data_IF_334459620421
#
_entry.id   IF_334459620421
#
_cell.length_a   1.000
_cell.length_b   1.000
_cell.length_c   1.000
_cell.angle_alpha   90.00
_cell.angle_beta   90.00
_cell.angle_gamma   90.00
#
_symmetry.space_group_name_H-M   'P 1'
#
loop_
_entity.id
_entity.type
_entity.pdbx_description
1 polymer ?
#
# COMPACT_ATOMS: atom_id res chain seq x y z
N UNK A 1 -164.26 -14.30 104.15
CA UNK A 1 -164.03 -12.68 104.43
C UNK A 1 -162.76 -12.55 103.44
N UNK A 2 -162.54 -11.68 102.78
CA UNK A 2 -163.42 -11.12 101.51
C UNK A 2 -162.64 -10.86 100.28
N UNK A 3 -162.68 -10.80 99.09
CA UNK A 3 -162.64 -10.26 97.93
C UNK A 3 -161.42 -10.21 97.04
N UNK A 4 -161.33 -10.50 96.12
CA UNK A 4 -160.40 -10.56 94.96
C UNK A 4 -159.81 -11.51 94.32
N UNK A 5 -160.24 -12.54 93.28
CA UNK A 5 -160.97 -12.33 92.27
C UNK A 5 -159.51 -12.53 91.21
N UNK A 6 -159.77 -13.40 89.91
CA UNK A 6 -159.28 -13.95 88.52
C UNK A 6 -158.99 -12.70 87.75
N UNK A 7 -157.90 -12.74 87.00
CA UNK A 7 -157.69 -11.93 85.29
C UNK A 7 -157.75 -10.47 85.12
N UNK A 8 -156.41 -10.29 85.50
CA UNK A 8 -155.97 -8.59 85.14
C UNK A 8 -154.25 -8.82 85.32
N UNK A 9 -153.83 -8.66 83.82
CA UNK A 9 -152.12 -8.69 83.16
C UNK A 9 -151.60 -7.17 83.96
N UNK A 10 -150.52 -7.65 84.62
CA UNK A 10 -149.94 -6.31 85.27
C UNK A 10 -148.61 -6.17 84.49
N UNK A 11 -148.17 -5.88 83.57
CA UNK A 11 -146.97 -4.98 82.95
C UNK A 11 -145.97 -6.24 82.40
N UNK A 12 -146.03 -6.45 80.69
CA UNK A 12 -144.54 -6.65 79.93
C UNK A 12 -143.98 -5.35 80.31
N UNK A 13 -142.31 -5.65 80.71
CA UNK A 13 -141.41 -4.33 80.39
C UNK A 13 -140.86 -4.60 79.24
N UNK A 14 -141.24 -4.20 78.20
CA UNK A 14 -139.95 -4.17 77.00
C UNK A 14 -139.50 -3.07 77.44
N UNK A 15 -137.99 -3.51 77.73
CA UNK A 15 -137.24 -3.16 77.44
C UNK A 15 -136.47 -2.56 75.59
N UNK A 16 -136.93 -1.37 76.16
CA UNK A 16 -136.10 -0.82 74.56
C UNK A 16 -134.71 -0.54 75.11
N UNK A 17 -133.87 -0.99 74.50
CA UNK A 17 -132.59 -0.79 74.62
C UNK A 17 -132.51 0.20 73.35
N UNK A 18 -131.85 1.76 73.32
CA UNK A 18 -131.27 1.96 72.72
C UNK A 18 -130.49 1.93 72.08
N UNK A 19 -130.25 0.43 70.76
CA UNK A 19 -129.03 0.17 70.35
C UNK A 19 -128.27 1.07 69.55
N UNK A 20 -129.27 2.44 68.71
CA UNK A 20 -129.25 3.11 67.51
C UNK A 20 -127.86 4.15 68.01
N UNK A 21 -128.08 4.61 69.26
CA UNK A 21 -126.92 5.71 69.76
C UNK A 21 -125.76 4.81 70.03
N UNK A 22 -125.62 3.54 70.22
CA UNK A 22 -123.79 2.97 70.23
C UNK A 22 -123.53 2.76 69.03
N UNK A 23 -124.58 2.42 67.95
CA UNK A 23 -123.87 2.05 66.84
C UNK A 23 -123.62 2.83 66.09
N UNK A 24 -124.00 4.30 66.56
CA UNK A 24 -122.82 5.83 65.97
C UNK A 24 -121.57 5.96 66.50
N UNK A 25 -121.50 5.48 67.36
CA UNK A 25 -120.35 5.95 68.54
C UNK A 25 -119.02 4.65 67.74
N UNK A 26 -119.63 3.78 67.58
CA UNK A 26 -118.62 2.62 67.30
C UNK A 26 -118.11 2.73 65.36
N UNK A 27 -118.63 3.29 64.99
CA UNK A 27 -118.82 3.95 63.67
C UNK A 27 -118.00 4.73 63.96
N UNK A 28 -117.71 5.73 64.50
CA UNK A 28 -117.56 6.81 64.83
C UNK A 28 -116.30 6.43 65.02
N UNK A 29 -115.61 5.37 66.12
CA UNK A 29 -114.21 5.53 66.29
C UNK A 29 -113.58 4.29 65.59
N UNK A 30 -114.40 3.43 64.87
CA UNK A 30 -113.64 2.82 63.67
C UNK A 30 -113.26 3.66 62.50
N UNK A 31 -113.98 4.18 61.93
CA UNK A 31 -113.32 5.44 61.06
C UNK A 31 -112.09 6.09 61.72
N UNK A 32 -111.98 6.65 62.85
CA UNK A 32 -111.03 7.23 63.18
C UNK A 32 -109.78 6.44 63.53
N UNK A 33 -109.44 4.84 63.55
CA UNK A 33 -108.81 4.06 63.60
C UNK A 33 -108.01 3.72 62.72
N UNK A 34 -109.20 3.55 61.61
CA UNK A 34 -109.18 3.29 60.17
C UNK A 34 -108.24 3.99 59.70
N UNK A 35 -108.43 5.78 59.52
CA UNK A 35 -107.72 6.97 59.09
C UNK A 35 -106.19 7.23 60.02
N UNK A 36 -106.66 6.47 61.21
CA UNK A 36 -104.79 6.62 61.83
C UNK A 36 -104.03 5.48 61.45
N UNK A 37 -104.49 4.04 60.97
CA UNK A 37 -103.87 3.58 60.71
C UNK A 37 -103.68 3.54 58.95
N UNK A 38 -104.12 4.01 58.37
CA UNK A 38 -103.97 4.20 57.19
C UNK A 38 -103.28 5.70 56.77
N UNK A 39 -102.96 6.84 58.01
CA UNK A 39 -101.89 7.47 57.96
C UNK A 39 -100.35 6.92 58.50
N UNK A 40 -100.49 5.90 59.39
CA UNK A 40 -99.53 5.41 59.61
C UNK A 40 -98.59 4.50 58.07
N UNK A 41 -99.66 4.03 57.66
CA UNK A 41 -99.29 3.20 56.39
C UNK A 41 -98.39 3.77 55.46
N UNK A 42 -99.19 4.92 55.32
CA UNK A 42 -98.86 6.21 54.06
C UNK A 42 -97.58 6.84 54.40
N UNK A 43 -97.40 6.78 55.89
CA UNK A 43 -95.97 7.62 56.63
C UNK A 43 -95.00 6.74 56.93
N UNK A 44 -95.06 5.44 56.25
CA UNK A 44 -94.45 4.13 56.07
C UNK A 44 -94.23 4.00 55.17
N UNK A 45 -94.55 3.89 54.46
CA UNK A 45 -94.55 3.57 52.57
C UNK A 45 -93.69 5.24 52.15
N UNK A 46 -94.10 6.29 52.54
CA UNK A 46 -93.53 7.53 51.93
C UNK A 46 -92.27 7.64 52.45
N UNK A 47 -92.31 7.54 53.73
CA UNK A 47 -90.59 6.94 54.32
C UNK A 47 -89.67 5.89 53.87
N UNK A 48 -90.44 4.62 53.71
CA UNK A 48 -89.42 3.88 52.95
C UNK A 48 -89.46 3.81 51.18
N UNK A 49 -90.15 4.81 50.40
CA UNK A 49 -90.28 5.18 49.19
C UNK A 49 -88.46 6.14 49.75
N UNK A 50 -89.12 7.07 50.49
CA UNK A 50 -87.57 8.17 50.74
C UNK A 50 -86.33 7.38 50.99
N UNK A 51 -86.17 6.20 51.96
CA UNK A 51 -85.35 5.68 52.30
C UNK A 51 -84.67 5.10 50.47
N UNK A 52 -85.43 4.05 50.22
CA UNK A 52 -85.08 3.47 49.06
C UNK A 52 -84.44 4.49 48.36
N UNK A 53 -85.43 5.84 47.76
CA UNK A 53 -84.76 6.86 46.55
C UNK A 53 -82.99 6.84 47.30
N UNK A 54 -82.77 7.19 48.38
CA UNK A 54 -81.52 7.97 49.28
C UNK A 54 -80.46 6.95 49.19
N UNK A 55 -81.05 5.28 49.33
CA UNK A 55 -80.08 4.59 49.68
C UNK A 55 -79.72 3.78 48.53
N UNK A 56 -80.60 3.86 47.63
CA UNK A 56 -80.54 2.71 46.02
C UNK A 56 -80.48 3.33 45.06
N UNK A 57 -81.62 3.87 45.07
CA UNK A 57 -81.76 4.96 43.07
C UNK A 57 -80.97 5.91 43.27
N UNK A 58 -80.77 6.59 43.95
CA UNK A 58 -80.15 8.02 43.85
C UNK A 58 -78.52 7.66 43.65
N UNK A 59 -78.06 6.43 44.05
CA UNK A 59 -76.55 6.15 44.18
C UNK A 59 -75.90 5.22 42.93
N UNK A 60 -77.10 4.38 42.59
CA UNK A 60 -77.06 3.72 41.19
C UNK A 60 -77.45 4.46 39.64
N UNK A 61 -78.06 5.61 40.10
CA UNK A 61 -78.22 6.69 38.70
C UNK A 61 -76.99 7.39 39.00
N UNK A 62 -76.48 7.77 40.10
CA UNK A 62 -75.47 8.86 39.71
C UNK A 62 -74.13 7.54 39.23
N UNK A 63 -73.86 6.57 39.84
CA UNK A 63 -73.17 5.22 38.96
C UNK A 63 -73.63 5.63 37.63
N UNK A 64 -74.58 4.88 37.30
CA UNK A 64 -75.01 4.98 35.60
C UNK A 64 -74.66 6.22 34.80
N UNK A 65 -75.37 7.41 35.56
CA UNK A 65 -74.60 8.48 34.96
C UNK A 65 -72.83 8.78 34.47
N UNK A 66 -71.99 8.48 35.38
CA UNK A 66 -70.76 8.29 35.64
C UNK A 66 -69.99 7.62 34.44
N UNK A 67 -70.75 6.79 34.62
CA UNK A 67 -70.67 5.13 33.49
C UNK A 67 -70.99 5.96 32.25
N UNK A 68 -71.82 6.25 32.21
CA UNK A 68 -72.45 7.20 30.88
C UNK A 68 -71.51 7.91 30.25
N UNK A 69 -71.13 8.95 31.31
CA UNK A 69 -70.36 10.15 30.99
C UNK A 69 -68.56 9.34 30.75
N UNK A 70 -67.87 8.40 31.30
CA UNK A 70 -67.01 7.93 30.90
C UNK A 70 -67.12 7.16 29.20
N UNK A 71 -68.16 6.70 29.40
CA UNK A 71 -68.36 5.99 27.83
C UNK A 71 -68.97 6.79 26.96
N UNK A 72 -69.75 7.77 27.04
CA UNK A 72 -70.34 8.40 25.70
C UNK A 72 -69.66 9.72 25.88
N UNK A 73 -68.59 10.08 26.40
CA UNK A 73 -67.91 11.45 26.95
C UNK A 73 -66.47 11.22 25.79
N UNK A 74 -65.68 12.08 26.31
CA UNK A 74 -64.03 11.85 25.92
C UNK A 74 -63.31 10.83 26.97
N UNK A 75 -64.28 9.96 27.57
CA UNK A 75 -63.47 9.05 28.42
C UNK A 75 -62.25 9.60 29.46
N UNK A 76 -62.63 10.72 30.13
CA UNK A 76 -62.33 11.26 31.43
C UNK A 76 -62.58 10.40 32.37
N UNK A 77 -60.81 9.67 32.15
CA UNK A 77 -60.78 9.35 33.34
C UNK A 77 -60.15 9.45 35.00
N UNK A 78 -60.47 10.78 34.97
CA UNK A 78 -60.19 11.65 35.76
C UNK A 78 -61.28 11.75 37.23
N UNK A 79 -62.74 11.57 36.70
CA UNK A 79 -63.73 10.96 37.30
C UNK A 79 -63.59 10.23 38.33
N UNK A 80 -64.02 10.23 39.25
CA UNK A 80 -64.31 9.20 40.75
C UNK A 80 -65.42 9.13 41.06
N UNK A 81 -65.98 7.71 41.55
CA UNK A 81 -67.74 7.97 41.77
C UNK A 81 -67.33 7.11 43.68
N UNK A 82 -68.02 8.71 44.38
CA UNK A 82 -68.46 8.96 45.89
C UNK A 82 -68.84 7.53 46.28
N UNK A 83 -67.43 7.26 47.48
CA UNK A 83 -67.74 5.80 47.68
C UNK A 83 -68.29 6.18 49.46
N UNK A 84 -69.39 5.83 50.00
CA UNK A 84 -70.15 5.64 50.88
C UNK A 84 -70.73 4.56 51.27
N UNK A 85 -69.85 4.47 52.72
CA UNK A 85 -70.96 3.40 53.71
C UNK A 85 -69.99 2.19 53.36
N UNK A 86 -70.76 1.12 53.62
CA UNK A 86 -69.99 -0.36 53.62
C UNK A 86 -70.96 -1.41 52.98
N UNK A 87 -71.91 -0.89 51.97
CA UNK A 87 -72.67 -1.47 51.19
C UNK A 87 -72.47 -2.23 50.04
N UNK A 88 -73.50 -2.89 48.97
CA UNK A 88 -72.43 -3.82 47.61
C UNK A 88 -72.49 -2.49 46.66
N UNK A 89 -73.12 -1.53 46.70
CA UNK A 89 -72.88 -0.42 46.32
C UNK A 89 -71.11 0.47 46.43
N UNK A 90 -71.41 0.62 47.74
CA UNK A 90 -70.10 1.12 47.56
C UNK A 90 -68.64 0.27 47.41
N UNK A 91 -68.89 -1.18 47.66
CA UNK A 91 -68.20 -1.81 46.66
C UNK A 91 -68.02 -1.83 45.79
N UNK A 92 -69.16 -2.12 44.71
CA UNK A 92 -68.82 -1.75 43.44
C UNK A 92 -68.23 -0.33 42.59
N UNK A 93 -68.48 1.18 43.83
CA UNK A 93 -67.84 2.33 43.16
C UNK A 93 -66.29 2.08 43.89
N UNK A 94 -65.85 1.44 44.56
CA UNK A 94 -64.62 1.43 45.10
C UNK A 94 -63.71 0.19 43.91
N UNK A 95 -64.48 -0.33 43.85
CA UNK A 95 -63.82 -1.63 42.13
C UNK A 95 -64.06 -0.84 41.03
N UNK A 96 -64.79 0.13 40.94
CA UNK A 96 -65.00 1.35 39.75
C UNK A 96 -63.65 1.91 39.73
N UNK A 97 -63.44 3.07 40.52
CA UNK A 97 -62.13 3.41 41.11
C UNK A 97 -61.01 3.00 40.88
N UNK A 98 -60.88 1.83 41.60
CA UNK A 98 -59.49 0.88 41.65
C UNK A 98 -59.24 0.36 39.88
N UNK A 99 -60.41 0.26 38.84
CA UNK A 99 -60.61 -0.31 37.40
C UNK A 99 -60.03 1.16 36.75
N UNK A 100 -60.37 2.10 36.91
CA UNK A 100 -60.39 3.29 36.09
C UNK A 100 -59.00 3.71 36.59
N UNK A 101 -58.38 3.88 37.51
CA UNK A 101 -57.23 4.09 38.28
C UNK A 101 -56.10 3.14 37.41
N UNK A 102 -56.20 1.89 37.39
CA UNK A 102 -55.29 0.95 36.45
C UNK A 102 -55.53 1.69 34.81
N UNK A 103 -56.77 1.46 34.55
CA UNK A 103 -56.62 2.16 32.91
C UNK A 103 -55.91 3.33 33.05
N UNK A 104 -56.24 4.06 34.19
CA UNK A 104 -54.89 5.68 33.41
C UNK A 104 -53.98 5.13 33.65
N UNK A 105 -53.45 4.40 34.60
CA UNK A 105 -51.51 3.91 34.73
C UNK A 105 -51.70 3.25 33.48
N UNK A 106 -52.59 1.85 32.96
CA UNK A 106 -51.94 1.93 31.99
C UNK A 106 -51.78 2.80 30.78
N UNK A 107 -52.48 3.56 30.66
CA UNK A 107 -52.87 4.83 28.87
C UNK A 107 -51.62 5.96 29.27
N UNK A 108 -51.54 6.33 31.05
CA UNK A 108 -49.95 6.52 31.27
C UNK A 108 -48.81 6.25 30.65
N UNK A 109 -48.69 4.90 30.81
CA UNK A 109 -47.64 3.94 30.36
C UNK A 109 -47.53 3.70 29.00
N UNK A 110 -48.75 4.15 28.17
CA UNK A 110 -48.65 3.71 26.65
C UNK A 110 -48.17 5.08 26.25
N UNK A 111 -48.47 6.35 26.86
CA UNK A 111 -48.50 7.30 26.04
C UNK A 111 -46.90 7.83 26.71
N UNK A 112 -46.42 7.13 27.36
CA UNK A 112 -44.85 7.42 27.39
C UNK A 112 -44.22 6.26 26.78
N UNK A 113 -44.68 5.17 26.32
CA UNK A 113 -43.63 4.39 25.28
C UNK A 113 -44.04 5.17 23.64
N UNK A 114 -45.47 5.77 23.82
CA UNK A 114 -45.80 6.21 22.39
C UNK A 114 -44.41 7.44 21.81
N UNK A 115 -44.21 8.40 23.28
CA UNK A 115 -43.24 9.47 23.71
C UNK A 115 -41.87 8.97 22.85
N UNK A 116 -41.34 7.71 23.86
CA UNK A 116 -40.26 6.94 23.55
C UNK A 116 -40.10 6.77 22.13
N UNK A 117 -40.74 6.06 21.45
CA UNK A 117 -41.04 5.70 20.09
C UNK A 117 -40.96 6.82 19.28
N UNK A 118 -41.28 8.03 19.61
CA UNK A 118 -41.35 9.20 18.78
C UNK A 118 -39.97 9.65 19.10
N UNK A 119 -39.18 9.58 19.96
CA UNK A 119 -38.13 10.21 20.12
C UNK A 119 -36.92 9.07 19.54
N UNK A 120 -36.64 8.20 19.76
CA UNK A 120 -36.45 7.23 19.37
C UNK A 120 -35.86 7.39 17.42
N UNK A 121 -37.35 7.79 17.05
CA UNK A 121 -37.37 7.22 15.45
C UNK A 121 -36.89 8.82 15.27
N UNK A 122 -37.21 9.73 15.92
CA UNK A 122 -36.19 10.97 15.84
C UNK A 122 -34.68 10.64 15.33
N UNK A 123 -33.93 10.62 16.27
CA UNK A 123 -32.95 10.03 16.68
C UNK A 123 -32.60 8.56 15.13
N UNK A 124 -33.45 8.10 15.10
CA UNK A 124 -32.87 6.86 13.53
C UNK A 124 -32.83 8.14 12.56
N UNK A 125 -33.66 8.83 12.43
CA UNK A 125 -33.80 9.67 10.92
C UNK A 125 -32.93 10.71 11.09
N UNK A 126 -32.04 11.07 12.28
CA UNK A 126 -31.03 12.12 12.20
C UNK A 126 -29.78 11.27 12.33
N UNK A 127 -29.62 9.73 12.55
CA UNK A 127 -28.35 8.92 12.11
C UNK A 127 -28.33 8.52 10.74
N UNK A 128 -29.66 8.44 10.11
CA UNK A 128 -29.89 7.67 8.68
C UNK A 128 -29.21 8.96 7.64
N UNK A 129 -29.91 10.41 8.11
CA UNK A 129 -29.37 11.85 7.78
C UNK A 129 -27.71 11.52 7.42
N UNK A 130 -26.85 11.62 8.50
CA UNK A 130 -25.94 11.37 8.56
C UNK A 130 -24.84 10.06 8.07
N UNK A 131 -25.84 8.83 8.16
CA UNK A 131 -25.12 7.86 7.67
C UNK A 131 -24.67 8.16 5.67
N UNK A 132 -26.27 8.76 5.41
CA UNK A 132 -26.18 9.10 3.95
C UNK A 132 -25.18 10.17 3.41
N UNK A 133 -25.12 10.60 4.24
CA UNK A 133 -23.52 11.81 4.11
C UNK A 133 -22.41 11.22 4.33
N UNK A 134 -21.70 10.12 4.84
CA UNK A 134 -21.15 9.56 5.00
C UNK A 134 -20.72 8.65 4.13
N UNK A 135 -21.95 8.13 3.18
CA UNK A 135 -21.75 7.10 2.23
C UNK A 135 -21.55 8.12 0.68
N UNK A 136 -21.73 9.29 0.75
CA UNK A 136 -21.25 10.14 -0.18
C UNK A 136 -20.08 10.15 -0.23
N UNK A 137 -19.61 10.62 0.90
CA UNK A 137 -18.13 10.99 0.80
C UNK A 137 -17.26 9.88 1.10
N UNK A 138 -17.65 8.62 1.32
CA UNK A 138 -17.04 7.12 0.91
C UNK A 138 -16.98 7.03 -0.44
N UNK A 139 -18.18 7.11 -1.48
CA UNK A 139 -18.25 7.50 -2.87
C UNK A 139 -16.93 8.15 -3.54
N UNK A 140 -17.55 9.52 -2.91
CA UNK A 140 -16.17 10.19 -3.77
C UNK A 140 -14.73 9.87 -3.43
N UNK A 141 -14.36 9.15 -2.21
CA UNK A 141 -13.05 8.78 -1.81
C UNK A 141 -12.85 7.54 -2.37
N UNK A 142 -14.24 6.72 -3.18
CA UNK A 142 -14.06 5.50 -3.91
C UNK A 142 -13.74 5.63 -5.23
N UNK A 143 -13.95 6.84 -5.91
CA UNK A 143 -13.85 7.07 -6.79
C UNK A 143 -12.50 7.90 -7.32
N UNK A 144 -11.64 8.65 -6.07
CA UNK A 144 -10.61 9.18 -6.10
C UNK A 144 -9.23 7.77 -6.43
N UNK A 145 -9.56 6.58 -5.49
CA UNK A 145 -8.59 5.68 -5.06
C UNK A 145 -8.79 4.85 -6.88
N UNK A 146 -9.97 4.72 -7.51
CA UNK A 146 -10.20 4.31 -8.70
C UNK A 146 -9.58 5.12 -9.61
N UNK A 147 -9.29 6.48 -9.75
CA UNK A 147 -8.93 7.38 -10.17
C UNK A 147 -6.79 7.12 -10.30
N UNK A 148 -6.25 6.76 -9.03
CA UNK A 148 -5.28 6.83 -9.08
C UNK A 148 -4.70 5.53 -9.36
N UNK A 149 -5.61 4.47 -9.22
CA UNK A 149 -5.31 3.29 -9.42
C UNK A 149 -4.92 2.70 -10.89
N UNK A 150 -6.11 3.66 -11.86
CA UNK A 150 -5.56 3.96 -13.24
C UNK A 150 -4.40 4.53 -13.45
N UNK A 151 -4.22 6.09 -12.74
CA UNK A 151 -2.60 6.27 -12.95
C UNK A 151 -1.71 5.23 -12.60
N UNK A 152 -1.55 4.81 -11.28
CA UNK A 152 -0.90 3.87 -11.47
C UNK A 152 -0.57 1.81 -11.87
N UNK A 153 -1.52 1.96 -12.98
CA UNK A 153 -1.60 0.48 -13.69
C UNK A 153 -1.10 1.13 -15.18
N UNK A 154 -0.91 2.81 -15.34
CA UNK A 154 -0.47 3.49 -16.58
C UNK A 154 1.19 3.40 -16.02
N UNK A 155 1.25 3.74 -14.97
CA UNK A 155 2.65 4.02 -14.80
C UNK A 155 3.58 2.49 -14.80
N UNK A 156 2.73 1.37 -14.12
CA UNK A 156 3.87 0.00 -13.85
C UNK A 156 3.70 -0.56 -15.20
N UNK A 157 2.99 -0.20 -16.10
CA UNK A 157 3.18 -0.58 -17.74
C UNK A 157 4.62 -0.30 -17.88
N UNK A 158 4.54 1.65 -18.27
CA UNK A 158 5.95 2.37 -18.42
C UNK A 158 7.05 1.57 -17.38
N UNK A 159 6.98 1.02 -16.13
CA UNK A 159 7.95 0.30 -15.71
C UNK A 159 8.34 -1.13 -16.44
N UNK A 160 7.36 -1.15 -16.88
CA UNK A 160 7.83 -2.75 -17.81
C UNK A 160 8.05 -2.70 -18.93
N UNK A 161 7.61 -1.48 -19.66
CA UNK A 161 8.37 -0.81 -20.75
C UNK A 161 9.82 -0.33 -20.93
N UNK A 162 9.84 0.32 -19.85
CA UNK A 162 11.21 0.64 -19.72
C UNK A 162 12.32 -0.23 -19.38
N UNK A 163 11.66 -1.24 -18.40
CA UNK A 163 12.50 -2.67 -18.12
C UNK A 163 12.97 -3.62 -19.48
N UNK A 164 11.99 -3.69 -20.19
CA UNK A 164 12.41 -4.10 -21.73
C UNK A 164 13.27 -3.56 -22.59
N UNK A 165 13.21 -1.59 -22.57
CA UNK A 165 14.02 -1.37 -23.60
C UNK A 165 15.86 -1.21 -22.46
N UNK A 166 15.51 -1.60 -21.08
CA UNK A 166 17.14 -1.52 -20.70
C UNK A 166 17.61 -2.67 -20.84
N UNK A 167 16.88 -4.12 -20.81
CA UNK A 167 17.33 -5.13 -21.63
C UNK A 167 17.58 -5.31 -22.88
N UNK A 168 17.48 -4.72 -23.96
CA UNK A 168 18.24 -4.74 -24.88
C UNK A 168 18.59 -3.51 -25.12
N UNK A 169 19.28 -2.32 -25.15
CA UNK A 169 20.17 -1.47 -24.27
C UNK A 169 21.41 -2.41 -23.68
N UNK A 170 21.48 -2.80 -23.29
CA UNK A 170 22.05 -3.94 -22.19
C UNK A 170 22.65 -5.35 -23.53
N UNK A 171 21.58 -5.77 -23.81
CA UNK A 171 22.35 -6.75 -25.38
C UNK A 171 23.20 -5.68 -26.35
N UNK A 172 22.67 -5.21 -26.51
CA UNK A 172 23.52 -4.25 -27.67
C UNK A 172 24.98 -3.86 -27.17
N UNK A 173 25.41 -3.49 -25.60
CA UNK A 173 26.19 -3.43 -24.84
C UNK A 173 27.53 -4.49 -24.89
N UNK A 174 26.59 -6.03 -24.59
CA UNK A 174 26.96 -7.14 -24.79
C UNK A 174 28.00 -7.27 -25.65
N UNK A 175 27.23 -7.00 -26.90
CA UNK A 175 27.82 -6.97 -28.72
C UNK A 175 29.17 -5.85 -28.63
N UNK A 176 28.90 -4.62 -28.08
CA UNK A 176 29.86 -4.02 -27.77
C UNK A 176 31.30 -4.59 -27.46
N UNK A 177 30.60 -4.96 -26.27
CA UNK A 177 32.07 -5.61 -25.65
C UNK A 177 32.36 -6.60 -25.70
N UNK A 178 32.03 -7.26 -26.31
CA UNK A 178 32.45 -8.76 -27.41
C UNK A 178 33.23 -8.32 -28.36
N UNK A 179 32.95 -7.33 -29.10
CA UNK A 179 33.86 -6.81 -29.75
C UNK A 179 34.63 -6.22 -29.60
N UNK A 180 34.97 -5.28 -27.88
CA UNK A 180 35.90 -4.55 -27.56
C UNK A 180 36.78 -5.86 -26.96
N UNK A 181 36.54 -7.05 -26.98
CA UNK A 181 37.45 -7.99 -26.05
C UNK A 181 37.84 -8.27 -27.17
N UNK A 182 37.52 -9.22 -28.52
CA UNK A 182 38.36 -9.28 -29.94
C UNK A 182 39.20 -8.43 -29.95
N UNK A 183 39.12 -6.94 -30.07
CA UNK A 183 40.22 -6.06 -30.40
C UNK A 183 41.10 -6.37 -29.56
N UNK A 184 41.17 -6.06 -28.25
CA UNK A 184 42.17 -6.71 -27.46
C UNK A 184 42.95 -7.74 -27.79
N UNK A 185 42.40 -8.46 -27.69
CA UNK A 185 43.31 -10.09 -28.18
C UNK A 185 43.67 -9.46 -29.41
N UNK A 186 43.67 -8.93 -30.46
CA UNK A 186 43.96 -8.89 -31.33
C UNK A 186 45.34 -7.61 -31.55
N UNK A 187 45.18 -6.89 -30.65
CA UNK A 187 46.02 -5.94 -30.39
C UNK A 187 47.18 -6.70 -29.28
N UNK A 188 47.16 -7.64 -28.64
CA UNK A 188 48.14 -8.48 -27.83
C UNK A 188 48.78 -9.22 -28.90
N UNK A 189 48.14 -10.04 -29.60
CA UNK A 189 48.85 -10.90 -30.84
C UNK A 189 49.33 -9.84 -32.10
N UNK A 190 49.11 -8.81 -32.66
CA UNK A 190 49.83 -7.88 -33.62
C UNK A 190 51.31 -7.47 -32.21
N UNK A 191 50.98 -7.04 -31.34
CA UNK A 191 52.45 -6.78 -30.60
C UNK A 191 53.12 -7.61 -30.05
N UNK A 192 52.73 -9.09 -29.47
CA UNK A 192 53.52 -10.58 -29.81
C UNK A 192 54.39 -10.30 -30.99
N UNK A 193 53.69 -10.34 -32.31
CA UNK A 193 54.05 -10.51 -33.34
C UNK A 193 55.23 -8.82 -33.74
N UNK A 194 54.73 -8.32 -33.36
CA UNK A 194 56.06 -6.54 -33.39
C UNK A 194 57.11 -7.49 -32.16
N UNK A 195 56.85 -7.63 -31.23
CA UNK A 195 58.10 -7.55 -30.38
C UNK A 195 58.93 -9.04 -30.93
N UNK A 196 58.58 -9.91 -30.96
CA UNK A 196 59.33 -10.97 -31.88
C UNK A 196 60.50 -10.27 -33.41
N UNK A 197 59.59 -9.54 -34.02
CA UNK A 197 60.19 -8.53 -35.26
C UNK A 197 61.01 -8.14 -34.73
N UNK A 198 60.95 -7.30 -33.72
CA UNK A 198 62.40 -6.36 -33.11
C UNK A 198 63.39 -7.34 -32.65
N UNK A 199 62.94 -8.35 -31.78
CA UNK A 199 63.92 -9.39 -31.46
C UNK A 199 64.89 -9.64 -32.55
N UNK A 200 64.31 -10.38 -33.73
CA UNK A 200 64.79 -11.07 -34.82
C UNK A 200 65.53 -9.79 -35.38
N UNK A 201 65.27 -8.39 -36.14
CA UNK A 201 66.17 -7.26 -35.90
C UNK A 201 67.32 -6.77 -35.23
N UNK A 202 67.29 -7.29 -33.71
CA UNK A 202 68.29 -6.98 -33.13
C UNK A 202 69.14 -7.96 -33.30
N UNK A 203 69.07 -9.40 -33.34
CA UNK A 203 69.92 -10.04 -33.97
C UNK A 203 70.52 -10.31 -34.89
N UNK A 204 70.19 -9.51 -36.18
CA UNK A 204 70.74 -8.70 -37.01
C UNK A 204 71.76 -8.13 -36.86
N UNK A 205 71.28 -6.93 -36.39
CA UNK A 205 72.34 -5.50 -36.35
C UNK A 205 73.27 -6.21 -34.98
N UNK A 206 73.18 -7.09 -34.25
CA UNK A 206 74.36 -7.88 -32.97
C UNK A 206 75.27 -8.79 -34.23
N UNK A 207 74.61 -9.35 -35.51
CA UNK A 207 75.88 -10.15 -36.33
C UNK A 207 76.41 -9.14 -36.56
N UNK A 208 75.51 -7.79 -37.90
CA UNK A 208 76.55 -6.73 -37.96
C UNK A 208 78.00 -5.92 -37.03
N UNK A 209 77.38 -6.32 -35.61
CA UNK A 209 78.65 -5.33 -35.20
C UNK A 209 79.89 -6.60 -35.05
N UNK A 210 79.80 -7.90 -35.25
CA UNK A 210 80.35 -9.11 -34.83
C UNK A 210 81.62 -8.75 -35.97
N UNK A 211 80.76 -9.03 -37.12
CA UNK A 211 81.39 -8.55 -38.81
C UNK A 211 82.46 -7.45 -38.33
N UNK A 212 81.35 -6.62 -37.88
CA UNK A 212 82.71 -4.90 -37.80
C UNK A 212 83.60 -5.20 -36.98
N UNK A 213 83.40 -5.48 -35.66
CA UNK A 213 84.97 -6.51 -35.16
C UNK A 213 86.06 -7.17 -35.94
N UNK A 214 85.45 -7.99 -36.36
CA UNK A 214 86.54 -9.13 -37.46
C UNK A 214 86.79 -7.83 -39.16
N UNK A 215 86.55 -7.38 -39.38
CA UNK A 215 86.57 -6.03 -39.99
C UNK A 215 87.77 -4.94 -39.72
N UNK A 216 87.82 -4.97 -38.70
CA UNK A 216 88.53 -4.20 -37.31
C UNK A 216 90.01 -5.03 -37.46
N UNK A 217 90.05 -6.09 -37.00
CA UNK A 217 91.00 -7.12 -37.04
C UNK A 217 91.69 -7.43 -38.32
N UNK A 218 91.11 -7.34 -39.57
CA UNK A 218 91.67 -7.42 -40.64
C UNK A 218 92.81 -6.28 -40.99
N UNK A 219 91.57 -5.27 -40.47
CA UNK A 219 92.08 -3.76 -41.01
C UNK A 219 94.01 -3.82 -40.23
N UNK A 220 93.67 -3.88 -38.72
CA UNK A 220 95.13 -3.88 -37.81
C UNK A 220 96.24 -4.71 -38.37
N UNK A 221 95.85 -5.93 -39.43
CA UNK A 221 96.58 -6.71 -39.98
C UNK A 221 97.23 -5.78 -41.28
N UNK A 222 96.37 -5.54 -42.16
CA UNK A 222 97.31 -4.30 -42.78
C UNK A 222 97.62 -3.60 -42.87
N UNK A 223 97.47 -2.68 -41.59
CA UNK A 223 98.12 -1.56 -41.64
C UNK A 223 99.40 -2.23 -40.74
N UNK A 224 99.83 -3.11 -40.53
CA UNK A 224 100.99 -4.06 -39.79
C UNK A 224 102.04 -3.82 -41.22
N UNK A 225 101.08 -4.78 -42.23
CA UNK A 225 101.65 -4.83 -43.43
C UNK A 225 102.27 -3.79 -44.02
N UNK A 226 101.62 -2.57 -44.37
CA UNK A 226 101.57 -1.37 -44.56
C UNK A 226 102.35 -0.54 -44.03
N UNK A 227 103.08 -0.94 -42.83
CA UNK A 227 104.14 -0.73 -41.78
C UNK A 227 105.49 -1.11 -42.16
N UNK A 228 105.92 -2.75 -42.58
CA UNK A 228 106.59 -3.33 -42.73
C UNK A 228 107.04 -2.65 -44.38
N UNK A 229 105.73 -3.08 -45.45
CA UNK A 229 106.46 -2.54 -46.24
C UNK A 229 106.98 -0.86 -46.70
N UNK A 230 106.65 0.26 -45.55
CA UNK A 230 106.94 0.97 -45.60
C UNK A 230 108.49 1.03 -45.03
N UNK A 231 108.48 0.21 -43.95
CA UNK A 231 110.11 0.15 -43.61
C UNK A 231 110.89 -0.61 -44.79
N UNK A 232 110.45 -1.83 -45.83
CA UNK A 232 111.30 -2.38 -46.34
C UNK A 232 111.19 -1.25 -47.73
N UNK A 233 110.34 -0.69 -47.98
CA UNK A 233 110.87 0.19 -48.93
C UNK A 233 111.99 1.40 -48.38
N UNK A 234 111.87 1.86 -47.52
CA UNK A 234 113.03 2.41 -46.80
C UNK A 234 114.36 2.18 -46.97
N UNK A 235 114.39 0.71 -46.23
CA UNK A 235 115.60 0.90 -46.71
C UNK A 235 116.54 0.00 -47.93
N UNK A 236 115.27 -0.39 -48.55
CA UNK A 236 115.95 -0.42 -50.65
C UNK A 236 116.16 1.00 -50.76
N UNK A 237 115.37 2.01 -50.47
CA UNK A 237 115.99 2.91 -50.78
C UNK A 237 117.63 3.66 -50.14
N UNK A 238 117.79 3.28 -49.21
CA UNK A 238 118.59 4.09 -48.75
C UNK A 238 119.67 2.66 -49.47
N UNK A 239 120.28 1.37 -49.54
CA UNK A 239 120.47 0.23 -50.58
C UNK A 239 121.14 1.34 -52.14
N UNK A 240 119.63 1.42 -52.41
CA UNK A 240 119.84 2.05 -54.03
C UNK A 240 120.70 3.48 -54.00
N UNK A 241 120.33 4.24 -53.15
CA UNK A 241 121.11 5.60 -53.00
C UNK A 241 122.75 5.25 -52.76
N UNK A 242 122.80 4.24 -52.16
CA UNK A 242 124.37 3.49 -51.57
C UNK A 242 124.78 3.02 -52.69
N UNK A 243 124.30 2.25 -53.92
CA UNK A 243 124.68 1.68 -54.78
C UNK A 243 125.22 3.01 -56.37
N UNK A 244 124.82 4.34 -56.08
CA UNK A 244 125.12 5.39 -56.54
C UNK A 244 124.10 5.47 -58.25
N UNK A 245 125.04 5.58 -58.93
CA UNK A 245 124.17 5.76 -60.28
C UNK A 245 123.90 4.03 -61.04
N UNK A 246 123.96 3.28 -60.71
CA UNK A 246 123.59 2.11 -61.10
C UNK A 246 122.60 1.48 -60.36
N UNK A 247 122.31 2.13 -58.56
CA UNK A 247 120.88 2.27 -58.26
C UNK A 247 119.39 3.23 -58.46
N UNK A 248 119.93 4.35 -59.37
CA UNK A 248 118.69 4.89 -59.98
C UNK A 248 117.19 4.33 -60.07
N UNK A 249 117.51 3.74 -61.18
CA UNK A 249 116.09 2.60 -61.35
C UNK A 249 115.53 2.16 -60.24
N UNK A 250 116.12 1.45 -59.48
CA UNK A 250 115.72 1.12 -58.02
C UNK A 250 115.29 2.07 -56.55
N UNK A 251 116.08 2.85 -57.02
CA UNK A 251 115.60 4.00 -55.62
C UNK A 251 114.70 4.49 -56.33
N UNK A 252 113.76 4.77 -57.38
CA UNK A 252 112.46 5.64 -57.69
C UNK A 252 111.55 4.30 -57.68
N UNK A 253 111.76 3.50 -57.98
CA UNK A 253 110.66 1.99 -57.69
C UNK A 253 110.40 2.21 -56.17
N UNK A 254 111.65 2.03 -54.95
CA UNK A 254 111.52 2.30 -53.94
C UNK A 254 110.53 3.72 -53.31
N UNK A 255 111.20 4.36 -53.53
CA UNK A 255 110.03 5.82 -53.35
C UNK A 255 108.68 5.81 -54.00
N UNK A 256 108.36 4.74 -55.02
CA UNK A 256 106.78 4.44 -55.49
C UNK A 256 106.21 3.52 -54.50
N UNK A 257 106.73 2.58 -54.06
CA UNK A 257 106.50 1.53 -52.76
C UNK A 257 106.37 2.45 -51.93
N UNK A 258 107.18 3.08 -51.08
CA UNK A 258 107.29 3.93 -49.60
C UNK A 258 106.09 4.66 -49.68
N UNK A 259 105.56 5.05 -50.91
CA UNK A 259 104.26 6.25 -51.43
C UNK A 259 103.11 5.22 -51.37
N UNK A 260 103.41 4.37 -51.53
CA UNK A 260 102.04 3.18 -51.85
C UNK A 260 101.52 2.82 -50.42
N UNK A 261 102.66 2.96 -49.48
CA UNK A 261 102.58 2.04 -48.49
C UNK A 261 101.89 3.19 -47.30
N UNK A 262 102.17 4.16 -47.35
CA UNK A 262 102.22 5.72 -46.48
C UNK A 262 100.60 5.41 -46.94
N UNK A 263 99.92 5.22 -47.93
CA UNK A 263 98.49 5.96 -48.73
C UNK A 263 97.65 4.71 -48.32
N UNK A 264 98.46 3.42 -48.61
CA UNK A 264 97.74 1.93 -47.82
C UNK A 264 97.58 2.68 -46.10
N UNK A 265 98.47 2.79 -45.56
CA UNK A 265 98.29 3.46 -44.03
C UNK A 265 96.98 4.17 -43.59
N UNK A 266 97.10 4.88 -44.55
CA UNK A 266 96.69 6.74 -44.29
C UNK A 266 94.68 5.89 -45.02
N UNK A 267 94.45 5.33 -45.79
CA UNK A 267 93.46 4.56 -46.41
C UNK A 267 92.68 3.43 -44.80
N UNK A 268 93.41 2.78 -44.32
CA UNK A 268 93.44 1.58 -43.64
C UNK A 268 92.91 2.79 -42.09
N UNK A 269 93.83 4.02 -42.15
CA UNK A 269 93.30 4.21 -41.19
C UNK A 269 91.88 5.05 -41.23
N UNK A 270 91.56 5.62 -41.86
CA UNK A 270 90.12 5.73 -42.57
C UNK A 270 88.66 4.94 -42.35
N UNK A 271 89.17 3.76 -42.80
CA UNK A 271 88.35 2.22 -42.81
C UNK A 271 87.90 2.34 -41.46
N UNK A 272 89.09 2.39 -40.35
CA UNK A 272 89.14 2.16 -39.08
C UNK A 272 88.34 3.16 -38.42
N UNK A 273 88.11 4.32 -38.69
CA UNK A 273 87.52 5.61 -38.28
C UNK A 273 86.05 5.12 -38.76
N UNK A 274 85.43 4.46 -39.73
CA UNK A 274 84.36 3.84 -40.37
C UNK A 274 83.64 3.33 -39.57
N UNK A 275 84.75 1.90 -39.20
CA UNK A 275 84.24 0.54 -38.79
C UNK A 275 83.87 1.29 -37.02
N UNK A 276 84.61 1.83 -36.54
CA UNK A 276 84.53 2.54 -34.83
C UNK A 276 83.01 3.12 -35.15
N UNK A 277 82.50 4.21 -36.17
CA UNK A 277 81.61 4.90 -35.91
C UNK A 277 80.32 3.65 -36.19
N UNK A 278 80.80 2.87 -36.98
CA UNK A 278 79.90 1.75 -37.77
C UNK A 278 79.08 0.48 -36.53
N UNK A 279 80.27 0.43 -35.57
CA UNK A 279 80.37 -0.42 -34.15
C UNK A 279 79.53 0.52 -33.36
N UNK A 280 79.82 1.70 -33.28
CA UNK A 280 79.09 2.51 -32.49
C UNK A 280 77.30 2.53 -32.60
N UNK A 281 77.40 2.63 -34.16
CA UNK A 281 75.88 2.86 -34.23
C UNK A 281 74.80 1.72 -34.13
N UNK A 282 75.48 0.93 -34.63
CA UNK A 282 75.13 -0.84 -34.23
C UNK A 282 74.81 -1.17 -32.62
N UNK A 283 75.93 -1.11 -32.17
CA UNK A 283 75.27 -0.57 -30.75
C UNK A 283 74.44 0.36 -29.59
N UNK A 284 74.19 1.83 -30.57
CA UNK A 284 73.15 1.93 -30.21
C UNK A 284 71.62 1.66 -30.48
N UNK A 285 71.59 1.10 -31.68
CA UNK A 285 70.46 0.63 -32.45
C UNK A 285 69.71 -0.59 -31.53
N UNK A 286 70.71 -1.92 -31.33
CA UNK A 286 70.73 -2.23 -30.43
C UNK A 286 69.54 -2.26 -29.20
N UNK A 287 70.82 -1.28 -28.40
CA UNK A 287 70.16 -0.44 -27.18
C UNK A 287 68.35 0.05 -26.97
N UNK A 288 68.21 0.77 -28.29
CA UNK A 288 66.61 1.15 -28.61
C UNK A 288 65.56 -0.25 -29.53
N UNK A 289 66.39 -1.36 -29.74
CA UNK A 289 65.29 -2.18 -30.08
C UNK A 289 65.40 -2.77 -28.43
N UNK A 290 66.19 -2.88 -27.75
CA UNK A 290 65.97 -3.31 -26.22
C UNK A 290 64.51 -3.06 -25.42
N UNK A 291 65.07 -0.87 -25.90
CA UNK A 291 63.92 -0.41 -24.99
C UNK A 291 62.31 -0.82 -26.22
N UNK A 292 62.82 -1.19 -27.26
CA UNK A 292 61.18 -1.13 -28.05
C UNK A 292 60.53 -2.59 -27.57
N UNK A 293 61.34 -3.28 -26.90
CA UNK A 293 61.20 -4.76 -27.12
C UNK A 293 59.84 -4.56 -25.66
N UNK A 294 61.07 -3.88 -24.41
CA UNK A 294 60.27 -3.77 -23.17
C UNK A 294 59.10 -3.18 -23.55
N UNK A 295 58.68 -2.08 -23.64
CA UNK A 295 57.66 -1.38 -24.28
C UNK A 295 56.53 -2.17 -24.91
N UNK A 296 56.97 -2.91 -25.52
CA UNK A 296 56.34 -4.05 -26.22
C UNK A 296 55.50 -5.20 -24.80
N UNK A 297 56.36 -5.30 -24.18
CA UNK A 297 55.91 -6.46 -23.31
C UNK A 297 55.11 -6.04 -22.16
N UNK A 298 55.30 -4.52 -21.61
CA UNK A 298 54.33 -3.21 -21.04
C UNK A 298 52.93 -2.97 -21.57
N UNK A 299 52.82 -2.81 -22.78
CA UNK A 299 51.89 -2.77 -23.58
C UNK A 299 51.02 -3.81 -23.35
N UNK A 300 51.45 -5.00 -23.88
CA UNK A 300 50.61 -6.50 -23.54
C UNK A 300 49.94 -6.61 -22.45
N UNK A 301 50.94 -5.88 -21.27
CA UNK A 301 50.47 -5.93 -19.90
C UNK A 301 49.01 -4.86 -19.87
N UNK A 302 49.17 -3.76 -20.31
CA UNK A 302 48.33 -3.08 -20.25
C UNK A 302 46.84 -3.53 -21.17
N UNK A 303 47.10 -4.05 -22.18
CA UNK A 303 45.59 -4.91 -23.46
C UNK A 303 45.20 -5.94 -22.40
N UNK A 304 46.02 -6.68 -21.60
CA UNK A 304 45.80 -7.36 -20.05
C UNK A 304 44.58 -7.16 -19.70
N UNK A 305 44.96 -6.17 -19.25
CA UNK A 305 44.14 -5.38 -18.08
C UNK A 305 42.94 -4.66 -18.54
N UNK A 306 43.12 -4.11 -19.48
CA UNK A 306 41.96 -3.57 -20.13
C UNK A 306 40.69 -4.80 -20.73
N UNK A 307 41.05 -5.97 -20.94
CA UNK A 307 40.42 -7.18 -21.48
C UNK A 307 39.94 -7.73 -19.71
N UNK A 308 40.47 -7.74 -18.84
CA UNK A 308 39.79 -8.17 -17.62
C UNK A 308 38.36 -6.82 -17.31
N UNK A 309 39.34 -5.95 -17.27
CA UNK A 309 38.00 -4.75 -17.07
C UNK A 309 36.84 -5.27 -18.42
N UNK A 310 36.76 -5.21 -19.32
CA UNK A 310 36.06 -5.91 -20.44
C UNK A 310 35.02 -6.88 -19.82
N UNK A 311 35.41 -7.52 -19.30
CA UNK A 311 35.44 -9.30 -18.74
C UNK A 311 34.33 -8.70 -17.68
N UNK A 312 34.62 -8.25 -16.47
CA UNK A 312 34.08 -7.67 -15.30
C UNK A 312 32.78 -6.41 -15.87
N UNK A 313 33.00 -5.79 -16.94
CA UNK A 313 31.67 -5.12 -17.65
C UNK A 313 30.61 -6.31 -18.00
N UNK A 314 31.52 -7.15 -18.61
CA UNK A 314 30.50 -8.25 -19.38
C UNK A 314 29.81 -8.96 -17.65
N UNK A 315 30.00 -9.03 -16.93
CA UNK A 315 29.57 -9.79 -15.92
C UNK A 315 28.58 -9.13 -14.87
N UNK A 316 28.64 -7.65 -15.07
CA UNK A 316 27.44 -6.45 -14.42
C UNK A 316 26.46 -6.69 -15.40
N UNK A 317 26.66 -6.59 -16.81
CA UNK A 317 25.51 -6.96 -17.82
C UNK A 317 24.65 -7.82 -17.31
N UNK A 318 25.29 -8.92 -17.01
CA UNK A 318 24.44 -10.36 -16.83
C UNK A 318 23.73 -9.80 -15.65
N UNK A 319 24.00 -9.16 -14.72
CA UNK A 319 23.63 -9.07 -13.54
C UNK A 319 22.15 -7.90 -13.29
N UNK A 320 22.80 -7.25 -14.51
CA UNK A 320 21.10 -5.82 -14.91
C UNK A 320 20.21 -6.69 -15.89
N UNK A 321 20.80 -7.55 -16.49
CA UNK A 321 19.69 -8.53 -17.14
C UNK A 321 18.41 -8.77 -16.69
N UNK A 322 19.37 -9.78 -15.42
CA UNK A 322 18.72 -10.33 -14.50
C UNK A 322 17.63 -9.60 -13.22
N UNK A 323 17.78 -8.41 -13.48
CA UNK A 323 17.47 -7.51 -12.59
C UNK A 323 15.97 -6.51 -13.95
N UNK A 324 16.36 -6.36 -14.51
CA UNK A 324 15.75 -6.00 -15.98
C UNK A 324 14.16 -7.16 -15.42
N UNK A 325 14.69 -8.39 -15.85
CA UNK A 325 13.64 -9.66 -15.84
C UNK A 325 12.77 -9.38 -14.85
N UNK A 326 13.29 -9.29 -13.78
CA UNK A 326 12.46 -9.24 -12.37
C UNK A 326 11.71 -7.71 -12.01
N UNK A 327 12.21 -6.56 -12.81
CA UNK A 327 11.18 -5.75 -12.89
C UNK A 327 10.12 -5.89 -13.58
N UNK A 328 10.19 -6.60 -14.97
CA UNK A 328 9.46 -6.93 -16.05
C UNK A 328 8.29 -7.66 -15.31
N UNK A 329 8.89 -8.50 -14.82
CA UNK A 329 7.56 -9.89 -14.39
C UNK A 329 6.58 -9.01 -13.07
N UNK A 330 8.03 -8.62 -12.45
CA UNK A 330 6.86 -7.73 -10.85
C UNK A 330 5.85 -6.46 -11.46
N UNK A 331 6.39 -5.73 -12.02
CA UNK A 331 5.49 -5.22 -12.99
C UNK A 331 4.44 -5.72 -13.74
N UNK A 332 4.46 -7.09 -14.25
CA UNK A 332 3.20 -7.97 -14.45
C UNK A 332 2.16 -8.05 -13.63
N UNK A 333 3.18 -8.67 -12.77
CA UNK A 333 2.41 -9.23 -11.57
C UNK A 333 1.57 -8.48 -10.58
N UNK A 334 1.96 -6.78 -10.56
CA UNK A 334 1.33 -5.79 -10.05
C UNK A 334 -0.08 -5.64 -10.98
N UNK A 335 0.12 -5.47 -12.45
CA UNK A 335 -0.97 -5.00 -13.42
C UNK A 335 -1.68 -6.32 -13.08
N UNK A 336 -1.55 -7.84 -13.16
CA UNK A 336 -2.14 -8.72 -12.60
C UNK A 336 -3.39 -8.67 -11.04
N UNK A 337 -2.77 -8.19 -10.76
CA UNK A 337 -3.70 -8.04 -9.23
C UNK A 337 -4.43 -6.78 -9.77
N UNK A 338 -3.93 -5.84 -10.36
CA UNK A 338 -5.21 -4.60 -9.99
C UNK A 338 -6.06 -5.11 -11.11
N UNK A 339 -5.88 -5.63 -12.12
CA UNK A 339 -7.10 -6.20 -13.35
C UNK A 339 -8.14 -7.11 -12.13
N UNK A 340 -7.73 -8.10 -11.46
CA UNK A 340 -8.24 -8.93 -10.46
C UNK A 340 -8.81 -7.86 -9.53
N UNK A 341 -8.42 -6.83 -8.85
CA UNK A 341 -9.19 -5.84 -7.70
C UNK A 341 -10.46 -5.54 -8.57
N UNK A 342 -9.92 -4.90 -10.13
CA UNK A 342 -11.01 -3.88 -10.21
C UNK A 342 -12.09 -4.88 -10.62
N UNK A 343 -12.05 -6.14 -11.71
CA UNK A 343 -13.45 -6.94 -11.37
C UNK A 343 -13.57 -7.40 -10.05
N UNK A 344 -13.35 -7.36 -9.30
CA UNK A 344 -13.69 -7.73 -8.10
C UNK A 344 -15.01 -6.67 -7.78
N UNK A 345 -14.35 -5.20 -7.40
CA UNK A 345 -15.23 -4.28 -7.37
C UNK A 345 -16.56 -4.10 -8.54
N UNK A 346 -16.20 -4.16 -9.70
CA UNK A 346 -17.58 -4.21 -10.73
C UNK A 346 -18.40 -5.38 -10.23
N UNK A 347 -18.20 -6.65 -9.49
CA UNK A 347 -18.74 -7.80 -9.52
C UNK A 347 -19.66 -7.18 -8.06
N UNK A 348 -18.99 -5.86 -7.03
CA UNK A 348 -19.73 -5.99 -6.28
C UNK A 348 -20.81 -5.30 -6.10
N UNK A 349 -20.99 -3.90 -7.15
CA UNK A 349 -21.60 -2.92 -7.38
C UNK A 349 -23.11 -3.90 -8.40
N UNK A 350 -22.57 -4.83 -9.21
CA UNK A 350 -23.88 -5.53 -9.72
C UNK A 350 -24.67 -6.44 -9.14
N UNK A 351 -23.63 -7.19 -7.54
CA UNK A 351 -24.49 -7.80 -6.39
C UNK A 351 -25.39 -6.30 -5.02
N UNK A 352 -25.20 -4.88 -5.32
CA UNK A 352 -25.83 -4.58 -4.80
C UNK A 352 -26.92 -3.17 -5.61
N UNK A 353 -27.00 -3.72 -6.58
CA UNK A 353 -28.31 -3.17 -7.18
C UNK A 353 -29.48 -4.06 -7.85
#
# INVERSE_FOLDING_TARGET
>A
MDGKKEGDLHGAIEVMYPIADHLEEINGRAVKLSLGLGGIFLLLVLGGVAITNRILVEPLTNLGLTLQDIASGEGDLTRKLKVHGKTELAWIAWSFNQFVEKLRNSMAQVHEAAARVAEESRLLSDITGRTRGIVSEQQAEAEQVATAMNEMTSTVHEVAKNAAQASDTVRETEEEVARGTQMVDDVVDSIGRLAGEVEKAAGVIHELRNDSQSIGSVLDVIRDIAEQTNLLALNAAIEAARAGEQGRGFAVVADEVRTLASRTQESTREIQAMIEKLQAASGQAVGVMGQGTEMARETVKKAAQAGEALHAINSKMARITDMNAQIASAAEAATAAQEADMKAREGREVVSS
#
